data_IF_608169765241
#
_entry.id   IF_608169765241
#
_cell.length_a   1.000
_cell.length_b   1.000
_cell.length_c   1.000
_cell.angle_alpha   90.00
_cell.angle_beta   90.00
_cell.angle_gamma   90.00
#
_symmetry.space_group_name_H-M   'P 1'
#
loop_
_entity.id
_entity.type
_entity.pdbx_description
1 polymer ?
#
# COMPACT_ATOMS: atom_id res chain seq x y z
N UNK A 1 3.15 29.01 8.13
CA UNK A 1 1.77 28.25 8.11
C UNK A 1 1.92 28.18 9.46
N UNK A 2 0.75 28.63 10.58
CA UNK A 2 0.43 29.09 11.39
C UNK A 2 0.13 27.55 12.39
N UNK A 3 0.54 27.31 13.69
CA UNK A 3 0.38 26.05 14.36
C UNK A 3 -1.04 25.91 14.33
N UNK A 4 -2.14 25.00 13.99
CA UNK A 4 -2.82 24.38 13.60
C UNK A 4 -3.95 24.62 12.42
N UNK A 5 -3.20 25.14 11.87
CA UNK A 5 -3.41 25.84 10.50
C UNK A 5 -2.96 23.92 9.21
N UNK A 6 -3.58 23.05 9.02
CA UNK A 6 -2.72 22.07 8.42
C UNK A 6 -3.74 21.66 7.44
N UNK A 7 -4.95 22.46 6.54
CA UNK A 7 -6.01 22.28 5.79
C UNK A 7 -5.38 22.36 4.98
N UNK A 8 -4.68 23.34 4.23
CA UNK A 8 -4.12 23.18 3.15
C UNK A 8 -3.55 22.32 2.76
N UNK A 9 -2.34 21.74 3.33
CA UNK A 9 -1.63 20.75 3.11
C UNK A 9 -2.24 19.39 3.41
N UNK A 10 -3.31 19.18 3.97
CA UNK A 10 -3.93 17.69 3.93
C UNK A 10 -4.52 17.96 2.63
N UNK A 11 -5.46 18.60 1.77
CA UNK A 11 -6.50 19.02 1.06
C UNK A 11 -5.27 18.86 -0.27
N UNK A 12 -3.81 19.24 -0.14
CA UNK A 12 -2.85 19.02 -0.75
C UNK A 12 -2.98 17.57 -1.28
N UNK A 13 -2.84 16.86 -0.16
CA UNK A 13 -2.40 15.64 -0.10
C UNK A 13 -3.36 14.62 -0.70
N UNK A 14 -4.54 15.12 -0.32
CA UNK A 14 -5.75 14.52 -0.26
C UNK A 14 -6.09 14.26 -1.92
N UNK A 15 -5.50 15.60 -2.62
CA UNK A 15 -5.58 15.59 -3.85
C UNK A 15 -4.46 15.38 -4.52
N UNK A 16 -3.64 15.25 -4.64
CA UNK A 16 -2.05 14.05 -5.08
C UNK A 16 -2.09 13.01 -5.16
N UNK A 17 -2.55 12.45 -3.40
CA UNK A 17 -2.69 11.18 -3.37
C UNK A 17 -4.08 10.57 -2.77
N UNK A 18 -4.78 10.82 -3.73
CA UNK A 18 -6.61 10.49 -3.49
C UNK A 18 -7.44 8.86 -2.83
N UNK A 19 -5.96 7.73 -2.82
CA UNK A 19 -6.09 6.64 -2.65
C UNK A 19 -5.35 6.10 -1.48
N UNK A 20 -5.16 7.37 -0.90
CA UNK A 20 -4.28 6.72 0.45
C UNK A 20 -5.29 7.83 1.70
N UNK A 21 -4.70 6.89 2.98
CA UNK A 21 -4.88 7.45 4.07
C UNK A 21 -4.40 8.53 4.66
N UNK A 22 -4.88 9.65 4.57
CA UNK A 22 -4.31 11.04 4.87
C UNK A 22 -4.35 11.50 6.38
N UNK A 23 -3.28 11.74 7.35
CA UNK A 23 -3.56 11.66 8.47
C UNK A 23 -2.54 12.97 9.16
N UNK A 24 -3.21 13.47 10.03
CA UNK A 24 -2.54 14.83 10.88
C UNK A 24 -2.46 14.37 12.36
N UNK A 25 -1.10 15.02 13.04
CA UNK A 25 -1.00 14.61 14.49
C UNK A 25 0.37 15.21 15.04
N UNK A 26 0.19 16.21 15.84
CA UNK A 26 0.99 16.82 16.18
C UNK A 26 1.62 17.45 15.53
N UNK A 27 1.44 17.88 14.26
CA UNK A 27 2.19 18.46 13.33
C UNK A 27 2.99 17.79 12.30
N UNK A 28 2.88 16.51 12.23
CA UNK A 28 3.45 15.10 11.87
C UNK A 28 2.15 14.95 10.80
N UNK A 29 2.01 15.47 9.43
CA UNK A 29 0.78 14.96 8.88
C UNK A 29 1.63 14.36 7.11
N UNK A 30 0.84 13.61 6.30
CA UNK A 30 1.30 12.24 5.12
C UNK A 30 -0.22 11.85 5.03
N UNK A 31 0.22 11.06 4.22
CA UNK A 31 -0.64 10.07 3.31
C UNK A 31 0.03 8.59 3.58
N UNK A 32 -0.64 7.54 3.41
CA UNK A 32 -0.15 6.00 3.35
C UNK A 32 -1.21 6.10 2.49
N UNK A 33 -0.71 5.10 1.25
CA UNK A 33 -1.16 3.90 0.82
C UNK A 33 -1.77 2.50 1.24
N UNK A 34 -0.84 2.60 2.90
CA UNK A 34 -1.06 1.14 3.36
C UNK A 34 -2.55 1.03 4.25
N UNK A 35 -2.63 0.33 4.05
CA UNK A 35 -3.95 -0.32 5.27
C UNK A 35 -3.79 -1.82 6.00
N UNK A 36 -2.97 -1.21 7.71
CA UNK A 36 -2.62 -2.23 8.29
C UNK A 36 -3.67 -3.64 8.13
N UNK A 37 -4.53 -3.30 8.66
CA UNK A 37 -5.68 -4.16 9.66
C UNK A 37 -7.16 -3.29 9.30
N UNK A 38 -8.35 -3.83 8.93
CA UNK A 38 -9.88 -3.40 8.50
C UNK A 38 -10.50 -3.95 9.15
N UNK A 39 -11.43 -4.31 10.05
CA UNK A 39 -12.62 -4.83 10.30
C UNK A 39 -13.30 -4.24 10.53
N UNK A 40 -14.40 -4.88 9.71
CA UNK A 40 -15.94 -4.70 8.98
C UNK A 40 -17.00 -5.58 9.02
N UNK A 41 -17.95 -5.79 10.13
CA UNK A 41 -18.90 -6.48 9.77
C UNK A 41 -18.45 -7.49 10.25
N UNK A 42 -17.29 -8.43 11.26
CA UNK A 42 -16.61 -9.33 11.44
C UNK A 42 -16.17 -9.74 10.17
N UNK A 43 -15.60 -9.10 8.91
CA UNK A 43 -14.55 -9.02 7.56
C UNK A 43 -13.59 -8.20 8.42
N UNK A 44 -12.25 -9.23 8.37
CA UNK A 44 -10.98 -8.85 8.40
C UNK A 44 -10.21 -8.24 6.63
N UNK A 45 -9.80 -7.22 6.60
CA UNK A 45 -9.16 -6.89 5.36
C UNK A 45 -7.81 -6.45 5.74
N UNK A 46 -6.42 -6.52 4.76
CA UNK A 46 -5.32 -6.31 4.81
C UNK A 46 -4.40 -5.95 3.62
N UNK A 47 -4.24 -4.99 3.33
CA UNK A 47 -3.40 -4.70 1.85
C UNK A 47 -2.17 -4.45 2.39
N UNK A 48 -1.38 -5.58 1.99
CA UNK A 48 0.18 -5.51 2.42
C UNK A 48 1.02 -4.59 0.70
N UNK A 49 1.69 -4.14 1.07
CA UNK A 49 2.76 -3.06 0.05
C UNK A 49 3.91 -3.96 0.85
N UNK A 50 4.73 -4.33 -0.60
CA UNK A 50 6.19 -4.64 0.02
C UNK A 50 6.52 -4.82 -1.54
N UNK A 51 8.13 -4.46 -1.46
CA UNK A 51 8.86 -3.83 -2.64
C UNK A 51 8.16 -2.69 -3.93
N UNK A 52 9.03 -2.06 -4.73
CA UNK A 52 8.76 -0.60 -5.03
C UNK A 52 9.48 -0.24 -6.11
N UNK A 53 9.21 0.80 -6.88
CA UNK A 53 9.97 0.83 -8.08
C UNK A 53 9.26 2.13 -8.46
N UNK A 54 10.46 3.48 -8.79
CA UNK A 54 10.16 4.41 -9.04
C UNK A 54 8.95 4.54 -10.60
N UNK A 55 8.15 5.53 -10.46
CA UNK A 55 6.90 6.18 -12.04
C UNK A 55 8.26 6.72 -12.88
N UNK A 56 7.83 6.03 -13.88
CA UNK A 56 8.94 6.59 -15.25
C UNK A 56 8.01 7.79 -15.62
N UNK A 57 9.06 8.51 -16.27
CA UNK A 57 8.31 9.84 -16.95
C UNK A 57 8.02 9.60 -18.14
N UNK A 58 7.50 8.76 -18.66
CA UNK A 58 7.06 8.32 -20.01
C UNK A 58 6.21 7.31 -19.77
N UNK A 59 5.33 6.96 -20.68
CA UNK A 59 3.92 5.78 -20.69
C UNK A 59 5.13 4.62 -20.63
N UNK A 60 5.76 4.43 -21.68
CA UNK A 60 7.15 3.39 -21.86
C UNK A 60 7.88 3.06 -21.05
N UNK A 61 8.67 4.19 -20.51
CA UNK A 61 9.51 3.58 -19.12
C UNK A 61 8.98 3.69 -17.59
N UNK A 62 7.21 3.98 -17.90
CA UNK A 62 6.38 3.44 -16.41
C UNK A 62 5.99 2.75 -16.60
N UNK A 63 5.36 1.74 -17.94
CA UNK A 63 5.33 0.30 -18.00
C UNK A 63 6.58 -0.78 -17.63
N UNK A 64 7.47 -0.12 -17.99
CA UNK A 64 8.69 -0.97 -17.92
C UNK A 64 9.39 -1.11 -16.82
N UNK A 65 9.05 0.08 -15.40
CA UNK A 65 9.60 -0.12 -14.05
C UNK A 65 8.64 -0.82 -13.60
N UNK A 66 6.64 -1.22 -14.08
CA UNK A 66 5.73 -2.18 -13.87
C UNK A 66 6.36 -3.56 -13.97
N UNK A 67 6.53 -3.71 -15.15
CA UNK A 67 7.35 -4.70 -15.58
C UNK A 67 8.58 -5.46 -14.78
N UNK A 68 9.35 -4.64 -14.77
CA UNK A 68 10.71 -5.02 -14.20
C UNK A 68 10.34 -5.14 -12.47
N UNK A 69 9.48 -4.40 -11.68
CA UNK A 69 8.97 -5.30 -10.38
C UNK A 69 8.37 -6.50 -10.44
N UNK A 70 7.24 -6.64 -11.16
CA UNK A 70 6.97 -7.70 -11.01
C UNK A 70 7.65 -8.89 -11.55
N UNK A 71 9.23 -8.60 -12.27
CA UNK A 71 9.90 -9.63 -12.35
C UNK A 71 11.13 -10.06 -11.55
N UNK A 72 11.65 -8.75 -10.77
CA UNK A 72 12.36 -9.08 -9.96
C UNK A 72 11.93 -10.16 -8.50
N UNK A 73 13.04 -10.96 -8.74
CA UNK A 73 12.94 -12.27 -7.51
C UNK A 73 13.10 -11.42 -5.97
N UNK A 74 14.20 -10.25 -5.82
CA UNK A 74 14.73 -9.75 -4.80
C UNK A 74 13.21 -9.26 -4.06
N UNK A 75 12.17 -8.50 -4.77
CA UNK A 75 11.24 -7.47 -4.07
C UNK A 75 9.96 -8.63 -4.28
N UNK A 76 9.82 -9.50 -4.90
CA UNK A 76 8.89 -10.96 -4.71
C UNK A 76 8.75 -11.76 -3.71
N UNK A 77 10.08 -12.12 -3.33
CA UNK A 77 10.31 -12.45 -2.08
C UNK A 77 10.55 -11.45 -0.33
N UNK A 78 10.68 -10.32 -0.52
CA UNK A 78 10.35 -9.05 0.52
C UNK A 78 9.20 -9.13 0.50
N UNK A 79 8.17 -8.94 -1.19
CA UNK A 79 6.84 -8.80 -0.89
C UNK A 79 6.23 -10.50 0.04
N UNK A 80 6.62 -11.54 -0.40
CA UNK A 80 6.36 -13.00 0.10
C UNK A 80 6.25 -13.24 1.22
N UNK A 81 7.32 -12.65 2.31
CA UNK A 81 7.74 -12.45 3.26
C UNK A 81 7.08 -11.53 4.24
N UNK A 82 6.27 -10.28 3.58
CA UNK A 82 5.62 -9.61 3.84
C UNK A 82 4.34 -10.59 4.21
N UNK A 83 3.58 -10.48 3.34
CA UNK A 83 2.51 -11.43 3.06
C UNK A 83 2.43 -12.47 4.02
N UNK A 84 3.17 -13.28 4.05
CA UNK A 84 3.13 -14.34 4.96
C UNK A 84 3.26 -14.01 6.32
N UNK A 85 3.99 -12.86 7.10
CA UNK A 85 3.89 -12.41 8.17
C UNK A 85 2.55 -12.01 8.42
N UNK A 86 1.86 -11.16 7.93
CA UNK A 86 0.28 -10.77 8.04
C UNK A 86 -0.38 -11.94 8.26
N UNK A 87 -0.62 -13.41 7.35
CA UNK A 87 -1.46 -13.54 7.22
C UNK A 87 -0.96 -14.90 8.50
N UNK A 88 -0.02 -14.90 9.07
CA UNK A 88 0.52 -15.63 9.84
C UNK A 88 -0.25 -14.69 11.71
N UNK A 89 -0.08 -13.76 11.14
CA UNK A 89 -0.67 -12.80 12.41
C UNK A 89 -2.11 -12.84 12.38
N UNK A 90 -2.92 -12.74 11.40
CA UNK A 90 -4.22 -12.68 11.64
C UNK A 90 -5.15 -14.10 11.50
N UNK A 91 -4.16 -15.41 10.92
CA UNK A 91 -4.75 -16.29 10.93
C UNK A 91 -5.80 -16.94 12.17
N UNK A 92 -5.55 -16.37 14.02
CA UNK A 92 -5.37 -16.89 14.86
C UNK A 92 -6.89 -16.43 15.00
N UNK A 93 -7.30 -15.04 14.37
CA UNK A 93 -8.43 -14.32 14.58
C UNK A 93 -9.73 -14.88 13.45
N UNK A 94 -8.98 -15.41 12.58
CA UNK A 94 -10.15 -16.09 11.21
C UNK A 94 -10.35 -17.05 11.65
N UNK A 95 -11.94 -17.94 10.82
CA UNK A 95 -12.04 -18.81 10.49
C UNK A 95 -11.09 -19.44 8.84
N UNK A 96 -10.95 -18.70 8.28
CA UNK A 96 -10.19 -18.70 7.26
C UNK A 96 -9.65 -17.37 6.42
N UNK A 97 -8.68 -17.54 5.86
CA UNK A 97 -7.57 -16.50 5.04
C UNK A 97 -7.87 -16.89 3.52
N UNK A 98 -8.19 -15.71 3.08
CA UNK A 98 -7.51 -15.98 1.48
C UNK A 98 -6.75 -14.81 1.23
N UNK A 99 -5.52 -14.86 0.34
CA UNK A 99 -5.05 -14.52 0.36
C UNK A 99 -4.65 -14.76 -1.55
N UNK A 100 -4.37 -13.74 -1.93
CA UNK A 100 -3.78 -13.66 -3.54
C UNK A 100 -2.62 -14.43 -3.57
N UNK A 101 -2.75 -15.31 -4.67
CA UNK A 101 -1.73 -16.39 -4.51
C UNK A 101 -0.26 -15.20 -5.72
N UNK A 102 -0.93 -14.39 -6.32
CA UNK A 102 0.24 -13.17 -6.77
C UNK A 102 -0.18 -12.17 -6.68
N UNK A 103 1.17 -11.38 -6.28
CA UNK A 103 0.70 -9.95 -5.98
C UNK A 103 0.77 -9.29 -7.07
N UNK A 104 -0.01 -8.17 -7.32
CA UNK A 104 -0.13 -7.28 -8.13
C UNK A 104 0.12 -5.71 -8.18
N UNK A 105 0.70 -5.18 -9.20
CA UNK A 105 1.18 -3.75 -8.95
C UNK A 105 0.68 -2.72 -9.16
N UNK A 106 0.60 -2.20 -7.45
CA UNK A 106 -0.14 -1.09 -7.55
C UNK A 106 0.19 0.23 -7.89
N UNK A 107 -0.31 1.23 -9.09
CA UNK A 107 0.58 2.59 -9.52
C UNK A 107 0.16 3.54 -8.05
N UNK A 108 0.57 4.26 -7.93
CA UNK A 108 0.61 5.69 -6.87
C UNK A 108 1.19 6.82 -7.73
N UNK A 109 0.77 8.15 -7.32
CA UNK A 109 1.20 9.17 -8.17
C UNK A 109 3.00 9.16 -8.20
N UNK A 110 4.05 9.11 -7.53
CA UNK A 110 5.08 8.49 -7.44
C UNK A 110 5.86 7.86 -7.40
N UNK A 111 5.15 6.42 -7.09
CA UNK A 111 6.20 4.99 -6.86
C UNK A 111 4.90 3.75 -7.39
N UNK A 112 5.58 2.63 -7.91
CA UNK A 112 5.17 1.63 -7.95
C UNK A 112 5.27 0.47 -6.75
N UNK A 113 4.39 -0.13 -6.20
CA UNK A 113 4.50 -1.15 -5.21
C UNK A 113 3.94 -2.25 -5.72
N UNK A 114 4.80 -3.42 -5.13
CA UNK A 114 3.76 -4.78 -5.44
C UNK A 114 2.94 -4.96 -3.90
N UNK A 115 1.77 -5.10 -4.50
CA UNK A 115 0.39 -5.23 -3.41
C UNK A 115 -0.09 -6.72 -3.59
N UNK A 116 -0.43 -7.23 -2.15
CA UNK A 116 -2.22 -8.11 -1.76
C UNK A 116 -2.58 -8.24 -1.03
N UNK A 117 -4.20 -7.97 -1.51
CA UNK A 117 -5.19 -8.04 -0.65
C UNK A 117 -5.19 -9.61 -0.20
N UNK A 118 -5.37 -9.37 1.44
CA UNK A 118 -5.47 -10.40 2.01
C UNK A 118 -7.14 -10.10 3.13
N UNK A 119 -8.43 -10.70 2.60
CA UNK A 119 -9.17 -11.19 3.61
C UNK A 119 -9.41 -12.89 4.44
N UNK A 120 -10.39 -12.48 5.47
CA UNK A 120 -10.90 -13.15 6.42
C UNK A 120 -11.70 -13.25 7.17
#
# INVERSE_FOLDING_TARGET
MTPGDERAPLQRLTNEYPDTHIFALDGLWGASPETLVRVDERRISARVLAGSAARGWDSATDSAAAAALTASTKDRDEHEYAVNSVVTALAPHCRSIVGAATPFTLRLSNVWHLASDISG
#
